data_IF_436548529473
#
_entry.id   IF_436548529473
#
_cell.length_a   1.000
_cell.length_b   1.000
_cell.length_c   1.000
_cell.angle_alpha   90.00
_cell.angle_beta   90.00
_cell.angle_gamma   90.00
#
_symmetry.space_group_name_H-M   'P 1'
#
loop_
_entity.id
_entity.type
_entity.pdbx_description
1 polymer ?
#
# COMPACT_ATOMS: atom_id res chain seq x y z
N UNK A 1 -14.93 33.10 -8.83
CA UNK A 1 -15.21 31.48 -9.06
C UNK A 1 -13.34 31.60 -9.29
N UNK A 2 -12.78 30.89 -8.81
CA UNK A 2 -11.53 30.51 -8.69
C UNK A 2 -11.14 28.55 -8.95
N UNK A 3 -10.89 28.31 -10.02
CA UNK A 3 -10.23 26.97 -10.15
C UNK A 3 -9.82 25.81 -9.17
N UNK A 4 -10.02 24.70 -8.79
CA UNK A 4 -9.55 23.97 -7.75
C UNK A 4 -8.08 24.07 -7.98
N UNK A 5 -7.25 24.48 -7.39
CA UNK A 5 -5.92 24.13 -7.58
C UNK A 5 -6.33 22.58 -7.05
N UNK A 6 -5.85 21.71 -8.08
CA UNK A 6 -5.49 20.53 -8.20
C UNK A 6 -4.19 19.94 -7.56
N UNK A 7 -4.45 19.42 -6.17
CA UNK A 7 -3.60 18.89 -5.25
C UNK A 7 -1.88 18.81 -5.71
N UNK A 8 -0.79 20.19 -5.17
CA UNK A 8 0.16 19.34 -6.36
C UNK A 8 1.23 18.27 -4.57
N UNK A 9 0.50 17.65 -4.59
CA UNK A 9 0.73 16.53 -3.23
C UNK A 9 0.53 15.15 -3.46
N UNK A 10 0.13 14.90 -4.10
CA UNK A 10 0.21 13.35 -4.57
C UNK A 10 0.84 12.93 -4.98
N UNK A 11 2.51 13.05 -4.28
CA UNK A 11 3.89 12.19 -5.20
C UNK A 11 3.46 11.00 -4.83
N UNK A 12 2.98 9.84 -6.13
CA UNK A 12 3.07 8.54 -6.27
C UNK A 12 4.54 7.82 -5.65
N UNK A 13 4.42 7.70 -4.34
CA UNK A 13 6.35 6.81 -3.44
C UNK A 13 6.29 5.73 -3.35
N UNK A 14 6.61 5.15 -4.23
CA UNK A 14 6.61 3.58 -3.71
C UNK A 14 7.09 2.58 -2.34
N UNK A 15 6.08 2.17 -2.45
CA UNK A 15 6.05 1.12 -0.70
C UNK A 15 6.81 -0.10 -0.84
N UNK A 16 7.03 -0.70 0.22
CA UNK A 16 8.07 -2.11 0.21
C UNK A 16 8.98 -2.31 -0.10
N UNK A 17 9.42 -1.43 -0.93
CA UNK A 17 11.13 -1.88 -2.10
C UNK A 17 11.77 -2.84 -1.34
N UNK A 18 11.93 -2.99 0.01
CA UNK A 18 12.60 -3.92 0.35
C UNK A 18 12.36 -4.89 0.51
N UNK A 19 10.56 -5.36 0.61
CA UNK A 19 10.61 -6.82 0.71
C UNK A 19 11.05 -7.53 -0.19
N UNK A 20 11.20 -7.35 -1.64
CA UNK A 20 11.77 -7.93 -2.73
C UNK A 20 11.16 -9.59 -2.85
N UNK A 21 9.70 -9.35 -2.81
CA UNK A 21 8.62 -10.08 -3.30
C UNK A 21 7.47 -9.49 -4.30
N UNK A 22 6.93 -10.74 -4.93
CA UNK A 22 6.18 -10.29 -5.67
C UNK A 22 4.52 -10.02 -4.76
N UNK A 23 3.67 -8.88 -4.90
CA UNK A 23 2.83 -8.99 -3.91
C UNK A 23 1.45 -9.67 -5.56
N UNK A 24 1.05 -10.10 -4.90
CA UNK A 24 -0.79 -11.15 -5.41
C UNK A 24 -1.91 -10.38 -5.36
N UNK A 25 -2.23 -9.73 -3.74
CA UNK A 25 -3.31 -9.12 -3.60
C UNK A 25 -3.00 -8.35 -2.78
N UNK A 26 -3.81 -7.51 -2.80
CA UNK A 26 -4.21 -6.09 -1.68
C UNK A 26 -5.77 -5.84 -1.32
N UNK A 27 -5.36 -5.78 0.09
CA UNK A 27 -7.13 -5.71 0.20
C UNK A 27 -7.42 -4.98 2.08
N UNK A 28 -8.14 -3.97 1.87
CA UNK A 28 -8.65 -3.04 3.28
C UNK A 28 -9.33 -4.45 4.22
N UNK A 29 -9.04 -4.37 5.47
CA UNK A 29 -9.71 -4.82 6.18
C UNK A 29 -10.64 -4.56 6.87
N UNK A 30 -11.89 -5.29 8.05
CA UNK A 30 -12.66 -4.51 8.41
C UNK A 30 -12.14 -3.65 9.40
N UNK A 31 -11.06 -3.66 9.87
CA UNK A 31 -10.34 -2.70 10.51
C UNK A 31 -9.52 -1.29 10.33
N UNK A 32 -9.71 -1.25 8.63
CA UNK A 32 -9.35 -0.16 8.18
C UNK A 32 -7.42 -0.32 7.54
N UNK A 33 -7.19 -1.24 7.87
CA UNK A 33 -5.63 -1.53 7.61
C UNK A 33 -5.73 -2.19 6.27
N UNK A 34 -4.25 -2.15 5.85
CA UNK A 34 -4.05 -2.88 4.39
C UNK A 34 -3.32 -4.16 5.11
N UNK A 35 -4.26 -4.94 4.25
CA UNK A 35 -3.65 -6.75 4.02
C UNK A 35 -2.86 -7.11 3.15
N UNK A 36 -1.74 -7.77 2.92
CA UNK A 36 -0.80 -7.19 1.37
C UNK A 36 -0.46 -9.15 0.98
N UNK A 37 -0.94 -10.09 0.42
CA UNK A 37 -0.60 -11.74 -0.07
C UNK A 37 0.40 -11.45 -1.03
N UNK A 38 1.75 -12.14 -0.21
CA UNK A 38 2.86 -12.47 -1.62
C UNK A 38 2.83 -13.76 -2.29
N UNK A 39 3.15 -14.04 -3.45
CA UNK A 39 3.10 -15.32 -4.23
C UNK A 39 4.40 -16.39 -4.30
N UNK A 40 5.10 -16.01 -3.15
CA UNK A 40 6.38 -16.84 -3.33
C UNK A 40 5.66 -18.38 -2.42
N UNK A 41 6.27 -19.26 -3.10
CA UNK A 41 6.48 -21.20 -2.25
C UNK A 41 5.73 -20.83 -0.81
N UNK A 42 6.79 -19.93 -0.77
CA UNK A 42 6.53 -19.42 1.48
C UNK A 42 5.97 -17.89 1.20
N UNK A 43 4.34 -17.65 0.36
CA UNK A 43 4.06 -16.47 0.44
C UNK A 43 4.01 -16.20 2.30
N UNK A 44 4.08 -14.58 2.14
CA UNK A 44 3.46 -13.89 3.43
C UNK A 44 1.88 -13.48 3.57
N UNK A 45 1.55 -13.16 4.44
CA UNK A 45 0.70 -12.25 4.62
C UNK A 45 1.09 -11.38 5.41
N UNK A 46 1.35 -10.01 5.21
CA UNK A 46 1.50 -8.59 5.48
C UNK A 46 0.52 -7.82 6.04
N UNK A 47 0.35 -7.06 7.40
CA UNK A 47 -0.50 -6.17 8.07
C UNK A 47 0.34 -5.00 7.61
N UNK A 48 0.08 -3.90 7.38
CA UNK A 48 0.60 -2.74 6.96
C UNK A 48 -0.34 -1.79 7.92
N UNK A 49 0.30 -1.05 8.72
CA UNK A 49 -0.04 -0.22 9.78
C UNK A 49 0.41 1.58 9.32
N UNK A 50 -0.11 1.99 9.88
CA UNK A 50 0.18 4.04 9.57
C UNK A 50 1.62 4.20 10.04
N UNK A 51 2.82 4.99 9.23
CA UNK A 51 3.77 4.89 10.05
C UNK A 51 3.45 6.36 11.01
N UNK A 52 4.50 6.51 12.38
CA UNK A 52 4.29 7.58 12.79
C UNK A 52 4.82 8.67 12.65
#
# INVERSE_FOLDING_TARGET
MAAAAGWPDSVRVPLLRALHQRIRDVREGPDGLLYVLTSENQGALLRIEPGS
#
